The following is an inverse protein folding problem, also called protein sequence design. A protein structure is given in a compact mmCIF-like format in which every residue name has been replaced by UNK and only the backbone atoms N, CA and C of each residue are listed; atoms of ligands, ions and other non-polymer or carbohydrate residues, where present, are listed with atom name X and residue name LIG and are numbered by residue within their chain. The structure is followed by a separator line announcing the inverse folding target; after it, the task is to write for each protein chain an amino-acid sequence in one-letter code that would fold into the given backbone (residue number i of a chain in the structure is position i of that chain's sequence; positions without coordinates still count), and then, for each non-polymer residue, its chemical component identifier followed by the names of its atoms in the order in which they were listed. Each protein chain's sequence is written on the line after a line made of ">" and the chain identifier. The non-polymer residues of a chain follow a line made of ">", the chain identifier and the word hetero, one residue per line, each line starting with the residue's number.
data_IF_310260315063
#
_entry.id   IF_310260315063
#
_cell.length_a   1.000
_cell.length_b   1.000
_cell.length_c   1.000
_cell.angle_alpha   90.00
_cell.angle_beta   90.00
_cell.angle_gamma   90.00
#
_symmetry.space_group_name_H-M   'P 1'
#
loop_
_entity.id
_entity.type
_entity.pdbx_description
1 polymer ?
#
# COMPACT_ATOMS: atom_id res chain seq x y z
N UNK A 1 -4.95 10.03 -22.44
CA UNK A 1 -4.32 10.05 -20.89
C UNK A 1 -3.15 10.81 -20.72
N UNK A 2 -3.20 11.04 -18.94
CA UNK A 2 -2.42 11.57 -18.04
C UNK A 2 -1.66 10.76 -17.51
N UNK A 3 -0.87 10.17 -17.21
CA UNK A 3 0.42 9.82 -16.59
C UNK A 3 1.22 10.15 -15.13
N UNK A 4 1.43 9.60 -14.54
CA UNK A 4 2.60 9.77 -13.52
C UNK A 4 3.22 8.49 -13.27
N UNK A 5 4.34 8.64 -13.31
CA UNK A 5 5.14 7.55 -12.87
C UNK A 5 6.41 7.45 -12.27
N UNK A 6 6.40 6.67 -11.13
CA UNK A 6 7.78 6.64 -10.94
C UNK A 6 8.97 5.67 -10.91
N UNK A 7 8.37 4.36 -11.42
CA UNK A 7 9.20 3.72 -12.43
C UNK A 7 8.60 3.70 -13.59
N UNK A 8 9.18 3.58 -14.72
CA UNK A 8 8.48 3.89 -16.26
C UNK A 8 8.83 2.51 -17.17
N UNK A 9 9.61 1.46 -17.02
CA UNK A 9 10.09 0.55 -17.41
C UNK A 9 9.43 -0.50 -18.48
N UNK A 10 8.38 -1.13 -17.94
CA UNK A 10 8.17 -2.28 -18.56
C UNK A 10 7.72 -2.14 -19.64
N UNK A 11 8.35 -2.92 -20.49
CA UNK A 11 8.20 -2.61 -22.11
C UNK A 11 6.57 -2.79 -22.80
N UNK A 12 5.68 -3.66 -22.34
CA UNK A 12 4.46 -3.80 -23.01
C UNK A 12 3.56 -2.61 -22.45
N UNK A 13 3.82 -1.93 -20.87
CA UNK A 13 3.64 -0.91 -20.84
C UNK A 13 3.71 0.15 -21.43
N UNK A 14 4.87 0.58 -21.67
CA UNK A 14 5.36 1.88 -22.67
C UNK A 14 4.69 1.85 -24.02
N UNK A 15 4.89 0.26 -24.61
CA UNK A 15 4.47 0.06 -26.44
C UNK A 15 2.73 0.54 -26.26
N UNK A 16 1.98 0.18 -25.22
CA UNK A 16 0.64 0.24 -25.51
C UNK A 16 0.54 1.69 -24.95
N UNK A 17 1.21 2.91 -24.69
CA UNK A 17 1.19 4.37 -24.62
C UNK A 17 1.61 4.38 -26.12
N UNK A 18 2.45 3.85 -26.56
CA UNK A 18 3.15 4.28 -28.23
C UNK A 18 1.67 3.87 -28.89
N UNK A 19 1.27 2.96 -28.86
CA UNK A 19 0.35 2.64 -29.74
C UNK A 19 -1.49 3.25 -29.17
N UNK A 20 -1.31 3.85 -28.53
CA UNK A 20 -2.40 4.38 -28.35
C UNK A 20 -2.21 6.40 -28.95
N UNK A 21 -1.11 6.79 -28.36
CA UNK A 21 -0.63 8.11 -29.04
C UNK A 21 -0.50 7.78 -31.31
N UNK A 22 -0.08 6.45 -31.17
CA UNK A 22 -0.20 6.19 -32.70
C UNK A 22 -1.40 6.10 -33.47
N UNK A 23 -2.68 5.73 -32.21
CA UNK A 23 -4.10 5.77 -32.52
C UNK A 23 -4.85 7.52 -32.20
N UNK A 24 -4.02 8.41 -32.49
CA UNK A 24 -4.68 10.17 -32.19
C UNK A 24 -4.90 9.87 -30.76
N UNK A 25 -4.61 9.09 -29.68
CA UNK A 25 -4.63 9.46 -28.29
C UNK A 25 -3.54 10.71 -27.67
N UNK A 26 -4.48 11.91 -27.22
CA UNK A 26 -3.17 12.49 -26.63
C UNK A 26 -2.72 11.93 -25.78
N UNK A 27 -1.27 11.54 -25.67
CA UNK A 27 -1.02 10.70 -24.38
C UNK A 27 0.14 11.86 -23.87
N UNK A 28 0.36 11.90 -22.43
CA UNK A 28 1.12 12.60 -21.63
C UNK A 28 1.58 12.30 -20.70
N UNK A 29 2.74 11.88 -19.83
CA UNK A 29 3.90 10.89 -19.17
C UNK A 29 4.45 12.10 -17.89
N UNK A 30 4.55 11.70 -17.07
CA UNK A 30 5.67 12.55 -16.14
C UNK A 30 5.97 11.75 -15.62
N UNK A 31 7.32 11.76 -15.81
CA UNK A 31 8.01 10.92 -14.44
C UNK A 31 9.19 10.77 -14.11
N UNK A 32 9.80 10.15 -13.38
CA UNK A 32 10.88 10.73 -12.29
C UNK A 32 11.96 10.43 -12.49
N UNK A 33 12.51 11.44 -12.49
CA UNK A 33 14.23 11.60 -13.89
C UNK A 33 15.28 12.20 -12.77
N UNK A 34 15.11 12.15 -11.51
CA UNK A 34 15.55 12.66 -10.70
C UNK A 34 17.14 11.72 -10.15
N UNK A 35 18.38 12.52 -10.60
CA UNK A 35 19.42 11.60 -10.32
C UNK A 35 19.49 11.49 -8.95
N UNK A 36 19.72 9.63 -8.49
CA UNK A 36 20.23 9.65 -7.38
C UNK A 36 21.01 8.26 -7.34
N UNK A 37 21.69 7.99 -6.34
CA UNK A 37 22.23 6.70 -6.13
C UNK A 37 21.42 5.90 -6.28
N UNK A 38 20.68 4.84 -6.80
CA UNK A 38 20.26 3.51 -6.86
C UNK A 38 18.42 4.08 -7.09
N UNK A 39 18.47 5.32 -7.63
CA UNK A 39 17.18 6.07 -8.23
C UNK A 39 16.65 5.57 -9.59
N UNK A 40 15.54 5.48 -9.97
CA UNK A 40 14.99 4.36 -11.44
C UNK A 40 15.40 5.90 -12.89
N UNK A 41 16.14 7.12 -12.80
CA UNK A 41 16.18 7.57 -13.59
C UNK A 41 16.55 7.27 -14.68
N UNK A 42 17.87 6.39 -14.90
CA UNK A 42 18.46 5.84 -16.02
C UNK A 42 18.08 4.99 -16.52
N UNK A 43 17.09 4.08 -15.99
CA UNK A 43 16.53 3.09 -16.58
C UNK A 43 15.73 3.24 -16.82
N UNK A 44 14.89 4.57 -16.46
CA UNK A 44 13.60 5.12 -16.99
C UNK A 44 14.00 5.89 -18.20
N UNK A 45 14.90 6.47 -18.30
CA UNK A 45 15.88 7.03 -19.69
C UNK A 45 15.98 5.99 -20.95
N UNK A 46 16.35 4.83 -20.15
CA UNK A 46 17.33 3.61 -21.49
C UNK A 46 15.55 3.38 -21.97
N UNK A 47 14.71 2.97 -20.97
CA UNK A 47 13.51 2.14 -21.52
C UNK A 47 12.39 3.30 -22.27
N UNK A 48 12.11 4.36 -21.84
CA UNK A 48 11.57 5.42 -22.67
C UNK A 48 12.52 5.76 -24.51
N UNK A 49 13.41 5.42 -24.41
CA UNK A 49 14.36 5.49 -25.40
C UNK A 49 13.92 4.32 -26.46
N UNK A 50 14.23 3.15 -25.71
CA UNK A 50 14.12 1.77 -26.02
C UNK A 50 12.66 1.57 -27.05
N UNK A 51 11.30 2.18 -26.42
CA UNK A 51 9.92 1.76 -26.69
C UNK A 51 9.93 3.33 -27.58
N UNK A 52 10.92 4.43 -28.02
CA UNK A 52 10.57 5.41 -28.67
C UNK A 52 9.23 6.15 -28.23
N UNK A 53 9.15 7.07 -27.13
CA UNK A 53 8.02 7.58 -26.77
C UNK A 53 8.68 9.17 -26.09
N UNK A 54 10.02 9.37 -26.50
CA UNK A 54 10.43 10.53 -25.69
C UNK A 54 9.72 11.91 -26.50
N UNK A 55 8.88 11.73 -27.32
CA UNK A 55 7.97 12.77 -27.22
C UNK A 55 6.41 12.80 -26.14
N UNK A 56 6.44 11.79 -26.06
CA UNK A 56 5.29 11.55 -24.91
C UNK A 56 5.55 11.88 -23.47
N UNK A 57 7.19 12.34 -23.05
CA UNK A 57 7.29 11.84 -21.57
C UNK A 57 7.62 13.69 -21.37
N UNK A 58 7.63 13.56 -20.14
CA UNK A 58 8.04 14.72 -19.37
C UNK A 58 8.56 14.71 -17.84
N UNK A 59 9.68 14.99 -17.94
CA UNK A 59 10.66 14.64 -16.73
C UNK A 59 10.26 15.58 -15.90
N UNK A 60 10.21 14.88 -13.98
CA UNK A 60 10.48 15.61 -13.11
C UNK A 60 11.41 15.61 -12.36
N UNK A 61 12.40 16.97 -12.63
CA UNK A 61 13.55 16.41 -11.91
C UNK A 61 13.98 17.71 -11.04
N UNK A 62 12.82 18.62 -10.37
CA UNK A 62 13.04 19.49 -9.48
C UNK A 62 12.88 18.37 -7.86
N UNK A 63 13.11 19.77 -6.78
CA UNK A 63 13.44 18.76 -5.61
C UNK A 63 14.06 17.48 -5.51
N UNK A 64 15.79 17.53 -5.46
CA UNK A 64 16.61 16.10 -6.18
C UNK A 64 16.33 15.56 -4.89
N UNK A 65 16.06 16.09 -3.43
CA UNK A 65 15.96 15.25 -2.40
C UNK A 65 14.43 14.19 -1.74
N UNK A 66 13.68 14.66 -2.64
CA UNK A 66 12.54 13.98 -3.41
C UNK A 66 12.06 12.65 -4.30
N UNK A 67 11.26 11.85 -4.71
CA UNK A 67 11.08 10.99 -5.61
C UNK A 67 9.28 11.58 -5.84
N UNK A 68 9.36 11.32 -7.38
CA UNK A 68 8.01 11.09 -7.88
C UNK A 68 7.23 10.27 -7.82
N UNK A 69 6.93 9.62 -6.75
CA UNK A 69 6.61 8.19 -6.39
C UNK A 69 5.28 7.97 -6.78
N UNK A 70 4.06 8.71 -7.42
CA UNK A 70 3.12 8.44 -8.27
C UNK A 70 3.35 7.25 -9.19
N UNK A 71 2.09 6.39 -9.08
CA UNK A 71 1.36 5.95 -9.86
C UNK A 71 0.20 5.82 -10.49
N UNK A 72 -0.04 6.78 -11.65
CA UNK A 72 -1.83 6.70 -12.21
C UNK A 72 -2.02 7.37 -13.24
N UNK A 73 -2.80 6.69 -14.06
CA UNK A 73 -3.36 7.00 -15.23
C UNK A 73 -5.16 7.62 -15.18
N UNK A 74 -5.03 8.94 -15.46
CA UNK A 74 -5.96 9.54 -16.08
C UNK A 74 -6.83 9.49 -17.16
N UNK A 75 -7.85 8.63 -17.35
CA UNK A 75 -8.60 8.75 -18.88
C UNK A 75 -9.14 9.78 -19.27
N UNK A 76 -9.37 10.70 -19.99
CA UNK A 76 -9.37 11.61 -20.42
C UNK A 76 -10.40 11.38 -21.98
N UNK A 77 -11.96 11.68 -21.97
CA UNK A 77 -12.89 11.53 -22.95
C UNK A 77 -12.80 12.89 -23.55
N UNK A 78 -13.08 13.24 -24.59
CA UNK A 78 -13.08 14.52 -25.34
C UNK A 78 -12.42 15.42 -24.66
N UNK A 79 -11.27 15.17 -23.95
CA UNK A 79 -10.50 16.35 -23.28
C UNK A 79 -11.19 16.50 -21.36
N UNK A 80 -12.41 15.86 -21.05
CA UNK A 80 -13.17 15.36 -19.90
C UNK A 80 -12.25 14.76 -19.12
N UNK A 81 -11.65 14.68 -17.48
CA UNK A 81 -11.34 13.15 -17.05
C UNK A 81 -12.54 12.66 -16.72
N UNK A 82 -12.59 11.58 -17.00
CA UNK A 82 -13.73 10.31 -16.54
C UNK A 82 -13.52 9.35 -15.50
N UNK A 83 -12.11 9.00 -15.38
CA UNK A 83 -11.83 7.62 -14.48
C UNK A 83 -9.93 8.34 -14.60
N UNK A 84 -10.27 7.29 -13.02
CA UNK A 84 -8.48 7.24 -13.17
C UNK A 84 -8.13 5.77 -12.62
N UNK A 85 -7.29 5.50 -12.93
CA UNK A 85 -6.42 4.27 -12.32
C UNK A 85 -4.93 4.76 -11.65
N UNK A 86 -4.86 4.28 -10.41
CA UNK A 86 -4.08 4.37 -9.31
C UNK A 86 -3.44 3.18 -8.52
N UNK A 87 -3.06 3.03 -7.67
CA UNK A 87 -2.12 2.41 -6.56
C UNK A 87 -0.99 2.34 -6.36
N UNK A 88 -0.44 0.81 -5.38
CA UNK A 88 1.30 0.80 -5.50
C UNK A 88 1.99 0.23 -6.87
N UNK A 89 1.37 -0.13 -7.62
CA UNK A 89 2.21 -1.01 -8.64
C UNK A 89 2.88 -0.02 -9.57
N UNK A 90 4.10 -0.17 -9.77
CA UNK A 90 5.29 0.56 -10.26
C UNK A 90 5.40 0.32 -11.92
N UNK A 91 5.55 0.58 -12.54
CA UNK A 91 5.83 -0.26 -14.38
C UNK A 91 7.00 -0.53 -14.78
N UNK A 92 6.90 -1.85 -13.83
CA UNK A 92 8.41 -2.42 -13.97
C UNK A 92 7.81 -4.18 -13.59
N UNK A 93 8.88 -5.03 -14.38
CA UNK A 93 8.36 -6.31 -14.23
C UNK A 93 8.36 -6.89 -12.50
N UNK A 94 9.27 -5.82 -11.89
CA UNK A 94 9.19 -6.21 -10.06
C UNK A 94 7.58 -6.19 -9.62
N UNK A 95 7.44 -4.88 -10.16
CA UNK A 95 5.93 -4.05 -9.51
C UNK A 95 4.51 -5.23 -10.42
N UNK A 96 4.53 -5.56 -11.13
CA UNK A 96 3.85 -6.32 -11.96
C UNK A 96 3.98 -7.84 -11.46
N UNK A 97 4.86 -8.38 -11.50
CA UNK A 97 5.09 -9.61 -11.46
C UNK A 97 5.79 -10.08 -10.37
N UNK A 98 6.43 -9.78 -9.53
CA UNK A 98 7.59 -9.82 -8.72
C UNK A 98 7.05 -9.91 -7.27
N UNK A 99 6.06 -8.85 -6.71
CA UNK A 99 5.51 -8.62 -5.49
C UNK A 99 4.19 -8.39 -5.03
N UNK A 100 3.32 -8.16 -3.81
CA UNK A 100 2.49 -7.46 -4.07
C UNK A 100 1.85 -6.05 -4.19
N UNK A 101 0.74 -5.70 -4.79
CA UNK A 101 0.95 -4.61 -5.38
C UNK A 101 -0.70 -4.43 -5.12
N UNK A 102 -1.79 -3.18 -4.81
CA UNK A 102 -2.73 -2.72 -5.57
C UNK A 102 -3.00 -2.10 -6.71
N UNK A 103 -4.05 -2.15 -7.37
CA UNK A 103 -4.09 -1.00 -8.40
C UNK A 103 -6.18 -1.16 -8.78
N UNK A 104 -6.37 0.15 -8.70
CA UNK A 104 -8.01 0.61 -8.24
C UNK A 104 -8.41 1.17 -9.69
N UNK A 105 -9.41 1.31 -10.39
CA UNK A 105 -9.96 2.16 -11.68
C UNK A 105 -10.98 2.77 -10.64
N UNK A 106 -10.85 4.29 -10.67
CA UNK A 106 -12.32 4.68 -10.30
C UNK A 106 -12.79 5.41 -11.36
N UNK A 107 -13.93 5.37 -11.41
CA UNK A 107 -15.08 5.82 -12.37
C UNK A 107 -15.81 7.06 -11.61
N UNK A 108 -15.35 7.79 -11.52
CA UNK A 108 -16.09 9.11 -10.78
C UNK A 108 -15.41 9.86 -11.64
N UNK A 109 -15.94 11.26 -12.01
CA UNK A 109 -15.59 12.47 -12.53
C UNK A 109 -14.76 13.85 -12.01
N UNK A 110 -15.43 13.76 -10.52
CA UNK A 110 -15.09 14.22 -9.55
C UNK A 110 -13.15 14.05 -8.93
N UNK A 111 -13.37 12.68 -8.87
CA UNK A 111 -11.94 11.78 -8.45
C UNK A 111 -10.97 12.35 -9.72
N UNK A 112 -11.40 11.86 -10.63
CA UNK A 112 -10.38 11.76 -12.43
C UNK A 112 -10.36 13.10 -12.54
N UNK A 113 -10.94 14.20 -12.12
CA UNK A 113 -10.35 15.57 -12.39
C UNK A 113 -9.72 15.96 -11.24
N UNK A 114 -9.91 15.65 -10.08
CA UNK A 114 -8.96 16.16 -9.23
C UNK A 114 -7.78 15.11 -9.25
N UNK A 115 -7.09 14.49 -9.74
CA UNK A 115 -5.68 13.84 -10.28
C UNK A 115 -5.54 14.23 -11.69
N UNK A 116 -6.55 15.00 -12.52
CA UNK A 116 -5.77 15.20 -13.63
C UNK A 116 -5.45 17.08 -13.36
N UNK A 117 -6.32 17.75 -12.38
CA UNK A 117 -5.25 18.86 -11.75
C UNK A 117 -4.15 18.79 -11.03
N UNK A 118 -4.30 17.40 -10.16
CA UNK A 118 -2.93 17.00 -9.81
C UNK A 118 -1.94 16.86 -10.92
N UNK A 119 -2.05 15.91 -11.68
CA UNK A 119 -1.29 15.80 -13.07
C UNK A 119 -0.79 17.10 -13.45
N UNK A 120 -1.78 18.05 -14.02
CA UNK A 120 -0.89 19.53 -14.27
C UNK A 120 0.10 19.92 -13.53
N UNK A 121 -0.27 20.12 -12.23
CA UNK A 121 1.10 20.67 -11.83
C UNK A 121 1.92 19.95 -11.26
N UNK A 122 2.12 18.62 -11.47
CA UNK A 122 3.40 17.67 -11.55
C UNK A 122 4.36 17.97 -12.90
N UNK A 123 3.39 18.75 -13.86
CA UNK A 123 3.73 18.55 -15.44
C UNK A 123 4.71 19.21 -15.44
N UNK A 124 3.95 20.86 -14.25
CA UNK A 124 5.05 21.86 -14.31
C UNK A 124 6.19 21.77 -13.77
N UNK A 125 6.37 20.63 -13.23
CA UNK A 125 7.59 20.29 -12.24
C UNK A 125 8.41 21.38 -11.53
N UNK A 126 7.15 21.59 -10.84
CA UNK A 126 7.35 22.67 -9.57
C UNK A 126 8.27 22.34 -7.99
N UNK A 127 9.13 23.02 -7.68
CA UNK A 127 9.59 22.75 -6.25
C UNK A 127 8.75 22.04 -5.11
N UNK A 128 9.24 21.00 -4.23
CA UNK A 128 8.31 20.27 -3.11
C UNK A 128 7.61 21.83 -2.39
N UNK A 129 8.36 23.00 -2.06
CA UNK A 129 7.54 23.95 -1.59
C UNK A 129 6.35 25.03 -2.34
N UNK A 130 6.37 24.33 -3.49
CA UNK A 130 4.88 25.30 -4.07
C UNK A 130 4.46 24.31 -4.65
N UNK A 131 4.13 23.26 -5.03
CA UNK A 131 2.91 22.01 -4.82
C UNK A 131 2.46 22.15 -3.56
N UNK A 132 2.52 22.04 -2.29
CA UNK A 132 2.47 21.87 -0.92
C UNK A 132 1.53 22.35 -0.50
N UNK A 133 1.19 23.60 -0.64
CA UNK A 133 -0.18 24.55 -0.35
C UNK A 133 -1.25 24.21 -1.57
N UNK A 134 -1.34 23.82 -2.98
CA UNK A 134 -2.34 23.30 -3.44
C UNK A 134 -2.31 21.62 -2.89
N UNK A 135 -1.67 20.88 -2.54
CA UNK A 135 -1.96 19.64 -1.99
C UNK A 135 -2.73 20.09 -0.59
N UNK A 136 -2.35 20.49 0.11
CA UNK A 136 -3.28 20.64 1.29
C UNK A 136 -5.17 21.29 1.28
N UNK A 137 -4.97 22.33 0.07
CA UNK A 137 -5.97 23.18 -0.05
C UNK A 137 -6.73 21.57 -0.86
N UNK A 138 -6.28 21.55 -1.82
CA UNK A 138 -7.14 20.13 -2.63
C UNK A 138 -7.98 18.76 -1.71
N UNK A 139 -7.10 18.90 -0.40
CA UNK A 139 -7.55 17.83 0.25
C UNK A 139 -7.38 18.16 1.85
N UNK A 140 -8.42 19.23 2.77
CA UNK A 140 -7.95 19.79 3.96
C UNK A 140 -8.93 18.56 4.92
N UNK A 141 -7.67 18.16 5.41
CA UNK A 141 -7.95 17.15 6.64
C UNK A 141 -9.21 17.50 7.31
N UNK A 142 -9.94 15.90 7.21
CA UNK A 142 -11.32 16.62 8.44
C UNK A 142 -10.78 16.19 9.84
N UNK A 143 -11.63 17.24 10.58
CA UNK A 143 -11.51 16.74 12.45
C UNK A 143 -11.60 15.60 12.40
N UNK A 144 -12.99 14.81 11.94
CA UNK A 144 -12.88 13.40 12.34
C UNK A 144 -12.73 12.30 10.85
N UNK A 145 -13.76 11.95 10.88
CA UNK A 145 -14.17 11.08 9.39
C UNK A 145 -14.17 11.38 8.39
N UNK A 146 -13.97 11.17 6.97
CA UNK A 146 -13.88 11.83 6.06
C UNK A 146 -15.18 11.72 4.96
N UNK A 147 -15.75 12.49 4.57
CA UNK A 147 -16.84 12.07 3.92
C UNK A 147 -17.78 10.72 3.20
N UNK A 148 -18.58 10.45 3.15
CA UNK A 148 -18.40 9.11 2.75
C UNK A 148 -18.18 9.36 0.89
N UNK A 149 -17.93 8.09 0.35
CA UNK A 149 -17.39 8.10 -1.31
C UNK A 149 -15.85 8.34 -1.02
N UNK A 150 -15.32 8.30 -2.65
CA UNK A 150 -13.65 8.28 -2.58
C UNK A 150 -13.90 10.02 -2.43
N UNK A 151 -12.24 9.92 -1.47
CA UNK A 151 -11.30 11.49 -2.03
C UNK A 151 -10.00 10.78 -2.21
N UNK A 152 -9.35 11.89 -2.85
CA UNK A 152 -7.91 11.79 -3.12
C UNK A 152 -7.13 12.81 -2.35
N UNK A 153 -6.19 12.13 -1.13
CA UNK A 153 -4.99 13.04 -0.65
C UNK A 153 -3.77 13.02 -1.51
N UNK A 154 -2.90 14.13 -1.18
CA UNK A 154 -1.81 14.39 -2.14
C UNK A 154 -0.82 14.50 -0.92
N UNK A 155 1.19 14.38 -1.56
CA UNK A 155 1.84 14.77 -0.73
C UNK A 155 2.89 15.16 -2.10
N UNK A 156 3.66 15.98 -1.43
CA UNK A 156 4.04 16.22 -0.09
C UNK A 156 3.77 17.29 0.51
N UNK A 157 3.52 17.36 2.04
CA UNK A 157 2.67 17.96 2.30
C UNK A 157 3.86 18.83 3.54
N UNK A 158 3.10 20.05 4.20
CA UNK A 158 4.22 21.47 4.74
C UNK A 158 4.83 20.30 6.09
N UNK A 159 3.70 19.76 6.72
CA UNK A 159 3.78 18.29 8.23
C UNK A 159 3.22 17.51 7.88
N UNK A 160 2.77 16.59 9.48
CA UNK A 160 2.39 14.92 9.64
C UNK A 160 1.30 15.22 10.00
N UNK A 161 0.31 16.26 9.52
CA UNK A 161 -0.94 15.98 9.89
C UNK A 161 -1.90 15.15 9.49
N UNK A 162 -1.79 14.89 8.23
CA UNK A 162 -2.76 13.42 7.17
C UNK A 162 -1.96 12.63 8.08
N UNK A 163 -0.64 12.25 8.12
CA UNK A 163 -0.08 10.92 9.01
C UNK A 163 -1.08 10.71 10.08
N UNK A 164 -0.68 11.77 11.54
CA UNK A 164 -1.80 11.71 12.23
C UNK A 164 -3.34 11.56 11.91
N UNK A 165 -3.57 12.05 11.20
CA UNK A 165 -5.29 11.85 10.74
C UNK A 165 -5.35 10.33 10.94
N UNK A 166 -4.63 9.46 9.98
CA UNK A 166 -4.63 8.62 9.45
C UNK A 166 -4.63 7.68 10.71
N UNK A 167 -2.95 7.46 11.17
CA UNK A 167 -3.16 7.46 13.17
C UNK A 167 -4.79 7.45 13.65
N UNK A 168 -4.88 8.80 14.16
CA UNK A 168 -5.97 8.71 14.20
C UNK A 168 -7.60 8.17 14.51
N UNK A 169 -7.45 7.76 13.01
CA UNK A 169 -8.82 6.83 11.69
C UNK A 169 -8.41 5.76 12.90
N UNK A 170 -7.22 4.92 13.00
CA UNK A 170 -7.13 3.89 13.36
C UNK A 170 -7.53 3.57 14.63
N UNK A 171 -7.23 4.68 15.35
CA UNK A 171 -7.27 4.90 16.97
C UNK A 171 -8.75 4.80 17.22
N UNK A 172 -9.37 4.85 16.80
CA UNK A 172 -10.98 5.39 16.69
C UNK A 172 -11.74 3.95 15.83
N UNK A 173 -11.10 2.96 15.85
CA UNK A 173 -11.75 1.68 15.03
C UNK A 173 -12.21 1.12 16.89
N UNK A 174 -13.80 0.46 15.73
CA UNK A 174 -14.84 -0.16 16.70
C UNK A 174 -14.22 -1.44 17.05
N UNK A 175 -13.76 -2.21 16.15
CA UNK A 175 -13.97 -4.22 15.43
C UNK A 175 -12.67 -4.37 15.41
N UNK A 176 -11.37 -3.86 13.81
CA UNK A 176 -10.77 -4.02 13.58
C UNK A 176 -9.85 -3.19 12.52
N UNK A 177 -8.81 -3.69 12.94
CA UNK A 177 -7.67 -2.73 11.96
C UNK A 177 -6.89 -3.90 10.95
N UNK A 178 -6.65 -3.33 9.56
CA UNK A 178 -5.69 -4.02 8.90
C UNK A 178 -4.71 -3.45 8.04
N UNK A 179 -3.39 -3.36 8.57
CA UNK A 179 -2.15 -2.18 7.94
C UNK A 179 -1.42 -3.21 7.34
N UNK A 180 -0.83 -2.55 5.75
CA UNK A 180 0.12 -3.42 5.39
C UNK A 180 1.39 -1.96 5.36
N UNK A 181 2.53 -2.69 6.09
CA UNK A 181 3.46 -1.61 6.25
C UNK A 181 5.02 -2.35 5.83
N UNK A 182 5.20 -1.98 4.12
CA UNK A 182 6.47 -2.55 3.62
C UNK A 182 7.71 -2.10 3.57
N UNK A 183 7.72 -0.52 4.62
CA UNK A 183 9.20 -0.01 5.40
C UNK A 183 8.51 -0.01 6.80
N UNK A 184 8.07 -1.03 7.08
CA UNK A 184 8.07 -0.57 9.26
C UNK A 184 6.90 0.22 9.01
N UNK A 185 6.61 0.08 10.39
CA UNK A 185 5.72 0.98 11.31
C UNK A 185 6.28 2.12 11.35
N UNK A 186 5.56 3.22 11.03
CA UNK A 186 5.66 4.77 11.89
C UNK A 186 4.94 4.50 13.10
N UNK A 187 6.24 5.48 13.73
CA UNK A 187 6.02 5.77 15.22
C UNK A 187 4.65 6.09 15.60
N UNK A 188 3.83 7.09 14.75
CA UNK A 188 2.45 7.73 14.89
C UNK A 188 1.40 6.55 15.03
N UNK A 189 1.93 5.21 14.29
CA UNK A 189 0.87 4.08 14.12
C UNK A 189 1.36 2.85 15.15
N UNK A 190 2.78 2.93 15.51
CA UNK A 190 3.72 2.43 16.77
C UNK A 190 2.57 2.54 18.45
N UNK A 191 2.06 4.44 18.53
CA UNK A 191 1.78 4.62 19.20
C UNK A 191 0.35 3.79 19.39
N UNK A 192 -0.41 4.09 18.78
CA UNK A 192 -1.66 3.55 18.94
C UNK A 192 -1.75 2.12 18.96
N UNK A 193 -0.86 1.18 18.18
CA UNK A 193 -0.59 -0.30 18.45
C UNK A 193 -0.02 -0.71 20.10
N UNK A 194 0.96 0.13 20.95
CA UNK A 194 1.06 -0.19 22.17
C UNK A 194 -0.04 0.29 23.23
N UNK A 195 -0.66 0.75 22.75
CA UNK A 195 -2.02 1.60 23.61
C UNK A 195 -3.00 -0.04 23.81
N UNK A 196 -3.65 -0.51 24.95
CA UNK A 196 -4.31 -1.32 24.91
C UNK A 196 -5.57 -0.63 24.29
N UNK A 197 -6.35 -1.60 23.79
CA UNK A 197 -7.78 -1.17 22.93
C UNK A 197 -8.66 -1.92 22.65
N UNK A 198 -9.68 -2.18 22.48
CA UNK A 198 -10.76 -3.45 22.31
C UNK A 198 -11.25 -4.08 21.40
N UNK A 199 -10.09 -3.63 20.04
CA UNK A 199 -10.15 -4.11 18.67
C UNK A 199 -9.16 -4.80 18.46
N UNK A 200 -9.60 -5.57 17.51
CA UNK A 200 -8.18 -6.69 16.34
C UNK A 200 -7.77 -5.40 15.45
N UNK A 201 -6.00 -5.97 15.26
CA UNK A 201 -5.04 -5.09 14.96
C UNK A 201 -4.43 -6.43 14.50
N UNK A 202 -4.41 -6.37 13.19
CA UNK A 202 -3.53 -6.92 12.01
C UNK A 202 -2.48 -6.00 11.11
N UNK A 203 -1.35 -6.43 11.40
CA UNK A 203 0.11 -5.73 10.53
C UNK A 203 0.49 -6.84 9.96
N UNK A 204 1.02 -6.48 8.40
CA UNK A 204 1.72 -7.02 7.85
C UNK A 204 2.86 -6.59 7.44
N UNK A 205 3.81 -7.12 7.55
CA UNK A 205 5.40 -6.17 7.31
C UNK A 205 6.36 -7.30 6.22
N UNK A 206 7.21 -6.32 5.22
CA UNK A 206 7.80 -6.68 4.60
C UNK A 206 8.80 -7.74 5.32
N UNK A 207 9.81 -6.49 5.81
CA UNK A 207 10.38 -7.11 7.37
C UNK A 207 10.45 -6.84 8.84
N UNK A 208 10.97 -7.66 9.56
CA UNK A 208 11.30 -7.69 10.87
C UNK A 208 12.23 -7.15 11.28
N UNK A 209 11.66 -5.79 11.68
CA UNK A 209 12.92 -4.60 12.10
C UNK A 209 12.24 -4.72 13.81
N UNK A 210 12.43 -3.39 14.30
CA UNK A 210 12.19 -3.04 15.79
C UNK A 210 10.71 -3.19 15.97
N UNK A 211 9.88 -3.48 15.10
CA UNK A 211 8.45 -3.59 14.90
C UNK A 211 7.73 -4.73 16.17
N UNK A 212 8.58 -5.81 15.70
CA UNK A 212 8.45 -6.99 16.83
C UNK A 212 7.76 -6.77 17.85
N UNK A 213 8.14 -6.16 18.71
CA UNK A 213 8.17 -5.86 20.27
C UNK A 213 6.63 -5.16 20.12
N UNK A 214 5.96 -5.06 19.52
CA UNK A 214 4.69 -4.53 19.17
C UNK A 214 3.53 -5.11 19.50
N UNK A 215 4.04 -7.12 19.22
CA UNK A 215 2.91 -8.14 19.30
C UNK A 215 3.10 -8.23 20.88
N UNK A 216 3.78 -8.03 21.66
CA UNK A 216 3.70 -7.98 23.24
C UNK A 216 3.07 -6.77 23.62
N UNK A 217 2.82 -5.80 23.38
CA UNK A 217 2.16 -4.61 24.06
C UNK A 217 0.42 -4.86 23.72
N UNK A 218 -0.38 -5.89 22.95
CA UNK A 218 -1.33 -6.04 23.28
C UNK A 218 -1.56 -7.27 22.35
N UNK A 219 -2.15 -8.29 23.34
CA UNK A 219 -3.01 -9.79 23.00
C UNK A 219 -4.05 -10.03 21.45
N UNK A 220 -4.47 -8.61 21.31
CA UNK A 220 -4.88 -8.05 19.97
C UNK A 220 -4.28 -7.80 18.63
N UNK A 221 -2.96 -7.55 18.76
CA UNK A 221 -2.12 -7.27 18.01
C UNK A 221 -1.67 -8.80 17.26
N UNK A 222 -1.85 -8.72 16.09
CA UNK A 222 -1.23 -9.66 15.24
C UNK A 222 -0.92 -9.88 13.77
N UNK A 223 0.78 -10.08 14.15
CA UNK A 223 1.87 -9.31 13.69
C UNK A 223 1.78 -10.87 12.42
N UNK A 224 2.26 -10.13 11.26
CA UNK A 224 3.18 -11.46 10.06
C UNK A 224 3.95 -11.05 9.22
N UNK A 225 4.79 -11.07 9.02
CA UNK A 225 6.10 -10.78 8.28
C UNK A 225 6.63 -11.76 6.67
N UNK A 226 6.61 -11.24 6.10
CA UNK A 226 6.71 -11.72 4.49
C UNK A 226 8.26 -12.34 4.21
N UNK A 227 9.27 -11.69 4.27
CA UNK A 227 10.83 -11.71 4.51
C UNK A 227 11.38 -12.40 5.62
N UNK A 228 11.06 -13.41 6.04
CA UNK A 228 11.80 -14.44 6.75
C UNK A 228 12.46 -15.82 6.01
N UNK A 229 13.77 -15.35 6.42
CA UNK A 229 15.01 -16.40 5.89
C UNK A 229 14.75 -17.71 6.35
N UNK A 230 14.86 -18.91 5.37
CA UNK A 230 14.49 -20.29 5.48
C UNK A 230 15.90 -20.72 6.39
N UNK A 231 14.97 -22.07 7.38
CA UNK A 231 16.29 -22.19 7.99
C UNK A 231 16.41 -23.89 8.00
N UNK A 232 15.58 -23.97 7.22
CA UNK A 232 15.42 -25.81 6.62
C UNK A 232 14.97 -25.86 4.86
N UNK A 233 15.21 -27.71 4.74
CA UNK A 233 14.62 -27.88 3.16
C UNK A 233 13.11 -27.33 3.40
N UNK A 234 12.14 -27.81 4.64
CA UNK A 234 11.01 -27.91 4.57
C UNK A 234 10.35 -26.27 4.50
N UNK A 235 10.88 -25.11 5.33
CA UNK A 235 10.87 -23.90 5.22
C UNK A 235 11.52 -23.51 3.50
N UNK A 236 12.59 -23.61 2.58
CA UNK A 236 12.74 -23.45 1.44
C UNK A 236 11.90 -24.26 0.78
N UNK A 237 11.30 -25.36 0.57
CA UNK A 237 9.98 -25.55 -0.37
C UNK A 237 8.67 -24.45 0.10
N UNK A 238 8.76 -24.40 1.36
CA UNK A 238 7.08 -23.24 1.35
C UNK A 238 7.51 -21.70 0.83
N UNK A 239 9.01 -21.30 0.29
CA UNK A 239 9.24 -20.29 0.28
C UNK A 239 9.11 -19.84 -1.52
N UNK A 240 8.47 -18.80 -1.26
CA UNK A 240 7.73 -18.04 -2.69
C UNK A 240 9.33 -18.22 -3.44
N UNK A 241 8.75 -18.73 -4.94
CA UNK A 241 9.64 -18.86 -5.83
C UNK A 241 10.05 -16.90 -5.84
N UNK A 242 11.36 -16.71 -5.74
CA UNK A 242 11.72 -15.19 -6.21
C UNK A 242 11.96 -15.16 -7.66
N UNK A 243 11.60 -14.39 -8.47
CA UNK A 243 11.63 -13.90 -9.78
C UNK A 243 12.97 -13.79 -10.14
N UNK A 244 13.32 -12.91 -9.31
CA UNK A 244 15.01 -12.54 -9.90
C UNK A 244 14.47 -11.16 -9.97
N UNK A 245 13.26 -10.54 -9.71
CA UNK A 245 12.74 -9.40 -9.70
C UNK A 245 12.58 -8.51 -9.42
N UNK A 246 12.81 -8.92 -7.63
CA UNK A 246 12.67 -8.15 -7.01
C UNK A 246 13.57 -7.80 -6.20
N UNK A 247 13.86 -6.33 -6.48
CA UNK A 247 15.45 -5.47 -6.09
C UNK A 247 15.35 -4.89 -4.49
N UNK A 248 14.17 -4.55 -4.38
CA UNK A 248 14.14 -3.62 -2.93
C UNK A 248 13.23 -4.32 -1.92
N UNK A 249 12.05 -4.65 -2.54
CA UNK A 249 11.00 -5.35 -1.80
C UNK A 249 10.72 -6.95 -2.22
N UNK A 250 10.85 -7.80 -1.17
CA UNK A 250 10.20 -8.86 -1.84
C UNK A 250 9.71 -9.26 -2.17
N UNK A 251 8.38 -9.38 -1.12
CA UNK A 251 6.97 -9.82 -1.35
C UNK A 251 6.12 -9.12 -1.25
N UNK A 252 5.93 -7.82 -0.31
CA UNK A 252 5.25 -7.07 0.67
C UNK A 252 5.39 -5.78 -0.44
N UNK A 253 4.34 -4.98 -1.41
CA UNK A 253 4.71 -3.79 -1.86
C UNK A 253 3.44 -3.09 -1.49
N UNK A 254 2.12 -3.59 -0.88
CA UNK A 254 0.67 -3.27 -0.79
C UNK A 254 1.23 -2.14 0.09
N UNK A 255 0.18 -0.47 -0.01
CA UNK A 255 0.73 0.51 1.26
C UNK A 255 -1.32 0.87 1.19
N UNK A 256 -1.88 -0.36 2.14
CA UNK A 256 -2.97 0.01 2.70
C UNK A 256 -3.11 -0.40 4.32
N UNK A 257 -4.46 0.62 4.77
CA UNK A 257 -5.11 0.22 5.81
C UNK A 257 -6.48 0.02 5.74
N UNK A 258 -6.51 -0.53 6.22
CA UNK A 258 -8.70 -1.06 6.33
C UNK A 258 -8.89 -0.66 7.91
N UNK A 259 -10.04 0.18 7.98
CA UNK A 259 -10.51 0.29 9.50
C UNK A 259 -12.43 0.19 9.30
N UNK A 260 -12.79 -1.17 10.24
CA UNK A 260 -13.49 -1.80 10.36
C UNK A 260 -14.63 -2.74 9.29
N UNK A 261 -13.84 -3.50 8.33
CA UNK A 261 -13.97 -3.41 6.90
C UNK A 261 -15.43 -4.55 7.06
N UNK A 262 -15.75 -5.16 8.15
CA UNK A 262 -17.17 -6.11 8.18
C UNK A 262 -18.18 -5.10 8.69
N UNK A 263 -17.91 -4.44 9.08
CA UNK A 263 -18.85 -3.00 9.53
C UNK A 263 -20.01 -2.22 8.56
N UNK A 264 -20.47 -1.74 8.97
CA UNK A 264 -21.99 -0.91 8.18
C UNK A 264 -20.98 0.14 7.52
N UNK A 265 -20.32 0.72 7.96
CA UNK A 265 -19.53 1.92 7.33
C UNK A 265 -17.78 2.31 7.49
N UNK A 266 -17.54 1.14 6.80
CA UNK A 266 -15.78 1.00 6.54
C UNK A 266 -15.26 1.79 5.78
N UNK A 267 -13.89 1.44 6.21
CA UNK A 267 -12.70 2.77 5.95
C UNK A 267 -11.74 2.18 5.09
N UNK A 268 -11.49 2.28 4.01
CA UNK A 268 -10.19 1.82 3.25
C UNK A 268 -9.19 3.21 2.96
N UNK A 269 -7.77 2.91 3.25
CA UNK A 269 -6.92 3.87 2.74
C UNK A 269 -5.56 3.62 2.31
N UNK A 270 -5.32 3.75 0.36
CA UNK A 270 -4.62 3.08 -0.41
C UNK A 270 -4.44 3.76 -1.03
N UNK A 271 -3.22 3.82 -1.99
CA UNK A 271 -2.61 4.53 -2.87
C UNK A 271 -0.45 4.51 -3.07
N UNK A 272 0.02 5.33 -3.31
CA UNK A 272 0.99 5.36 -3.42
C UNK A 272 2.09 5.39 -2.64
N UNK A 273 1.53 6.33 -1.30
CA UNK A 273 2.20 6.71 -0.35
C UNK A 273 2.58 5.71 1.11
N UNK A 274 3.30 5.29 1.47
CA UNK A 274 3.98 4.22 2.57
C UNK A 274 3.56 5.05 3.73
N UNK A 275 3.28 4.60 4.76
CA UNK A 275 2.87 5.45 5.83
C UNK A 275 4.27 5.83 6.53
N UNK A 276 4.48 7.20 5.87
CA UNK A 276 6.12 7.41 6.38
C UNK A 276 5.84 9.17 6.66
N UNK A 277 7.08 9.42 7.31
CA UNK A 277 7.24 10.95 7.29
C UNK A 277 8.24 11.65 5.70
N UNK A 278 8.95 10.65 4.88
CA UNK A 278 9.07 10.84 3.78
C UNK A 278 7.88 10.69 2.87
N UNK A 279 7.34 9.90 2.76
CA UNK A 279 5.77 10.13 1.70
C UNK A 279 5.04 11.18 1.78
N UNK A 280 4.64 11.44 3.31
CA UNK A 280 4.11 12.47 3.74
C UNK A 280 4.41 13.78 3.38
N UNK A 281 5.87 13.85 3.33
CA UNK A 281 6.55 15.73 3.91
C UNK A 281 7.24 16.08 2.31
N UNK A 282 7.26 14.89 1.49
CA UNK A 282 9.02 15.10 0.58
C UNK A 282 8.32 14.50 -0.90
N UNK A 283 7.65 13.09 -0.80
CA UNK A 283 7.73 12.64 -2.06
C UNK A 283 6.69 13.01 -2.64
N UNK A 284 6.42 12.94 -4.12
CA UNK A 284 5.01 13.33 -4.40
C UNK A 284 4.10 11.76 -4.81
N UNK A 285 3.12 11.89 -4.00
CA UNK A 285 2.42 10.65 -3.61
C UNK A 285 0.87 10.83 -3.84
N UNK A 286 0.11 9.91 -3.83
CA UNK A 286 -1.64 9.89 -4.07
C UNK A 286 -1.97 8.94 -3.07
N UNK A 287 -2.97 9.08 -2.52
CA UNK A 287 -3.92 7.93 -1.95
C UNK A 287 -5.35 8.38 -1.78
N UNK A 288 -6.24 7.43 -1.90
CA UNK A 288 -7.36 7.20 -2.22
C UNK A 288 -8.24 6.67 -0.57
N UNK A 289 -8.93 7.90 -0.29
CA UNK A 289 -9.36 7.34 1.04
C UNK A 289 -10.88 6.94 0.79
N UNK A 290 -11.64 6.06 1.23
CA UNK A 290 -12.50 5.24 0.61
C UNK A 290 -13.60 5.02 1.85
N UNK A 291 -14.51 5.68 1.78
CA UNK A 291 -15.50 5.45 3.27
C UNK A 291 -16.96 4.94 2.55
N UNK A 292 -17.28 3.98 3.54
CA UNK A 292 -19.40 3.36 3.11
C UNK A 292 -18.78 2.47 1.63
N UNK A 293 -17.81 2.33 0.97
CA UNK A 293 -17.81 1.12 0.20
C UNK A 293 -17.13 -0.62 1.18
N UNK A 294 -18.52 -0.85 1.25
CA UNK A 294 -18.51 -2.74 1.45
C UNK A 294 -17.80 -2.97 0.78
N UNK A 295 -18.27 -3.14 -0.54
CA UNK A 295 -17.98 -4.18 -1.46
C UNK A 295 -16.20 -4.00 -1.84
N UNK A 296 -15.37 -2.71 -2.13
CA UNK A 296 -14.15 -2.45 -1.69
C UNK A 296 -13.26 -2.59 -0.89
N UNK A 297 -14.14 -3.02 0.92
CA UNK A 297 -13.32 -3.44 1.71
C UNK A 297 -13.10 -4.67 1.91
N UNK A 298 -14.44 -5.44 1.23
CA UNK A 298 -14.74 -6.85 1.45
C UNK A 298 -13.01 -7.45 0.70
N UNK A 299 -13.02 -6.43 -0.80
CA UNK A 299 -11.99 -7.09 -1.01
C UNK A 299 -10.43 -7.00 -0.77
N UNK A 300 -10.62 -5.73 -0.49
CA UNK A 300 -9.08 -5.50 0.34
C UNK A 300 -8.74 -6.89 1.31
N UNK A 301 -10.29 -6.91 2.57
CA UNK A 301 -9.49 -7.50 3.54
C UNK A 301 -9.84 -8.88 3.34
N UNK A 302 -10.29 -9.72 2.18
CA UNK A 302 -9.95 -10.53 1.29
C UNK A 302 -8.51 -11.27 1.06
N UNK A 303 -7.83 -10.11 0.08
CA UNK A 303 -6.31 -10.13 -0.13
C UNK A 303 -5.42 -9.93 1.22
N UNK A 304 -6.14 -9.05 2.01
CA UNK A 304 -5.35 -8.77 3.35
C UNK A 304 -4.96 -10.01 4.09
N UNK A 305 -6.15 -11.15 4.15
CA UNK A 305 -6.40 -12.15 4.79
C UNK A 305 -5.35 -13.32 4.11
N UNK A 306 -5.55 -13.49 2.86
CA UNK A 306 -4.77 -14.46 1.99
C UNK A 306 -3.36 -14.35 2.63
N UNK A 307 -2.52 -12.56 2.33
CA UNK A 307 -1.12 -12.46 2.36
C UNK A 307 -0.80 -12.99 3.93
N UNK A 308 -1.83 -12.32 4.60
CA UNK A 308 -1.65 -12.31 6.07
C UNK A 308 -1.15 -13.69 6.65
N UNK A 309 -2.23 -14.73 6.41
CA UNK A 309 -2.81 -15.80 6.69
C UNK A 309 -1.42 -16.89 6.20
N UNK A 310 -0.70 -16.74 4.90
CA UNK A 310 0.18 -17.38 4.50
C UNK A 310 1.45 -17.13 5.18
N UNK A 311 2.29 -15.36 5.19
CA UNK A 311 3.11 -15.06 6.17
C UNK A 311 3.03 -15.52 7.13
N UNK A 312 1.69 -15.52 7.76
CA UNK A 312 1.84 -15.97 9.79
C UNK A 312 1.92 -17.36 9.79
N UNK A 313 1.61 -18.35 8.78
CA UNK A 313 1.80 -19.70 8.62
C UNK A 313 2.88 -20.08 8.45
N UNK A 314 3.97 -19.16 7.78
CA UNK A 314 5.30 -19.08 7.94
C UNK A 314 6.38 -18.98 8.75
N UNK A 315 6.12 -17.90 9.28
CA UNK A 315 6.38 -17.53 11.03
C UNK A 315 6.12 -18.34 11.99
N UNK A 316 4.83 -19.14 12.29
CA UNK A 316 4.19 -20.17 13.47
C UNK A 316 5.60 -21.20 12.76
N UNK A 317 5.65 -22.14 11.48
CA UNK A 317 6.21 -22.91 11.17
C UNK A 317 8.06 -22.65 11.84
N UNK A 318 8.59 -21.89 11.49
CA UNK A 318 9.67 -21.21 11.33
C UNK A 318 10.23 -21.09 13.41
N UNK A 319 9.13 -20.95 14.25
CA UNK A 319 8.94 -20.34 15.22
C UNK A 319 9.12 -21.39 15.97
N UNK A 320 8.46 -22.56 15.69
CA UNK A 320 8.35 -24.24 15.65
C UNK A 320 9.62 -24.96 15.72
N UNK A 321 10.49 -25.17 14.34
CA UNK A 321 11.86 -25.58 14.26
C UNK A 321 12.71 -24.93 15.08
N UNK A 322 13.10 -23.60 15.55
CA UNK A 322 13.56 -23.11 16.38
C UNK A 322 13.58 -23.77 17.78
N UNK A 323 12.24 -24.93 18.28
CA UNK A 323 12.38 -25.61 19.61
C UNK A 323 12.63 -27.11 19.42
N UNK A 324 12.94 -27.55 18.10
CA UNK A 324 13.25 -28.58 18.18
C UNK A 324 12.77 -29.37 16.77
N UNK A 325 13.37 -30.56 16.47
CA UNK A 325 12.81 -31.17 15.32
C UNK A 325 11.82 -32.10 15.40
N UNK A 326 11.56 -32.42 16.82
CA UNK A 326 10.28 -33.16 16.96
C UNK A 326 9.01 -32.27 16.89
N UNK A 327 8.77 -30.60 17.87
CA UNK A 327 7.80 -29.64 17.34
C UNK A 327 7.86 -29.06 16.52
N UNK A 328 9.09 -29.43 15.55
CA UNK A 328 8.96 -28.98 13.72
C UNK A 328 7.54 -29.71 13.15
N UNK A 329 7.31 -31.17 13.43
CA UNK A 329 6.73 -32.06 13.00
C UNK A 329 5.12 -32.37 13.25
N UNK A 330 5.05 -31.67 14.21
CA UNK A 330 3.34 -31.32 14.77
C UNK A 330 2.47 -30.11 14.62
N UNK A 331 1.82 -30.09 13.32
CA UNK A 331 1.55 -29.36 13.15
C UNK A 331 -0.26 -29.66 13.32
N UNK A 332 -0.73 -30.80 13.15
CA UNK A 332 -2.13 -30.71 14.19
C UNK A 332 -1.78 -31.65 16.18
N UNK A 333 -3.00 -31.11 16.20
CA UNK A 333 -3.43 -31.48 17.61
C UNK A 333 -3.96 -32.83 17.06
N UNK A 334 -3.40 -34.17 18.42
CA UNK A 334 -4.48 -34.48 18.04
C UNK A 334 -5.69 -35.17 18.62
N UNK A 335 -5.87 -34.66 19.92
CA UNK A 335 -6.95 -34.10 20.06
C UNK A 335 -7.89 -32.65 20.29
N UNK A 336 -9.08 -32.47 20.67
CA UNK A 336 -10.05 -31.60 20.42
C UNK A 336 -9.05 -30.10 21.39
N UNK A 337 -8.33 -30.21 22.41
CA UNK A 337 -7.90 -29.48 23.15
C UNK A 337 -7.27 -27.74 22.16
N UNK A 338 -7.10 -28.14 21.15
CA UNK A 338 -7.28 -26.83 20.06
C UNK A 338 -8.08 -25.72 19.73
N UNK A 339 -9.57 -26.24 20.39
CA UNK A 339 -10.65 -25.31 20.34
C UNK A 339 -10.84 -24.51 21.54
N UNK A 340 -10.23 -24.44 22.56
CA UNK A 340 -10.61 -24.37 23.62
C UNK A 340 -10.27 -22.63 23.55
N UNK A 341 -9.49 -22.21 23.29
CA UNK A 341 -9.13 -20.87 23.12
C UNK A 341 -9.68 -19.99 22.21
N UNK A 342 -10.45 -20.38 21.19
CA UNK A 342 -11.65 -20.28 20.12
C UNK A 342 -12.57 -19.85 20.90
N UNK A 343 -13.45 -20.96 21.76
CA UNK A 343 -14.18 -20.85 22.44
C UNK A 343 -14.56 -20.05 24.07
N UNK A 344 -12.92 -20.04 24.18
CA UNK A 344 -13.34 -19.50 25.68
C UNK A 344 -13.33 -17.57 25.67
N UNK A 345 -14.79 -17.49 26.27
CA UNK A 345 -14.73 -15.89 26.10
C UNK A 345 -13.41 -15.20 26.35
N UNK A 346 -13.78 -13.87 25.97
CA UNK A 346 -12.56 -12.84 26.65
C UNK A 346 -11.22 -13.11 25.78
N UNK A 347 -10.72 -14.43 25.31
CA UNK A 347 -9.53 -14.60 24.56
C UNK A 347 -9.20 -13.78 23.10
N UNK A 348 -8.33 -14.07 22.65
CA UNK A 348 -7.85 -13.05 21.17
C UNK A 348 -8.64 -13.86 20.51
N UNK A 349 -8.22 -15.03 20.46
CA UNK A 349 -8.80 -15.90 19.42
C UNK A 349 -10.37 -16.36 19.47
N UNK A 350 -11.06 -15.79 20.25
CA UNK A 350 -12.58 -15.82 20.56
C UNK A 350 -12.95 -14.77 20.11
N UNK A 351 -12.57 -13.69 20.06
CA UNK A 351 -12.93 -12.41 19.35
C UNK A 351 -12.58 -12.25 17.75
N UNK A 352 -11.68 -12.90 17.29
CA UNK A 352 -11.24 -13.04 16.27
C UNK A 352 -12.54 -13.72 15.27
N UNK A 353 -12.70 -15.31 16.15
CA UNK A 353 -13.80 -15.70 15.68
C UNK A 353 -15.42 -15.47 15.46
N UNK A 354 -15.35 -14.38 16.56
CA UNK A 354 -16.88 -13.60 16.28
C UNK A 354 -16.68 -12.54 15.25
N UNK A 355 -15.28 -12.19 15.25
CA UNK A 355 -15.46 -11.42 14.46
C UNK A 355 -15.60 -11.35 13.03
N UNK A 356 -14.92 -12.78 12.27
CA UNK A 356 -15.14 -13.38 11.38
C UNK A 356 -16.26 -13.97 10.91
N UNK A 357 -17.11 -14.47 11.94
CA UNK A 357 -18.42 -15.26 12.22
C UNK A 357 -19.57 -13.93 11.84
N UNK A 358 -19.00 -12.95 11.87
CA UNK A 358 -20.02 -11.49 11.90
C UNK A 358 -20.95 -11.10 13.01
N UNK A 359 -20.34 -11.93 14.21
CA UNK A 359 -20.49 -10.89 15.57
C UNK A 359 -19.66 -10.59 16.38
N UNK A 360 -19.77 -9.04 15.60
CA UNK A 360 -18.24 -8.60 16.39
C UNK A 360 -18.46 -7.77 17.75
#
# INVERSE_FOLDING_TARGET
>A
LRVAAYELQQGAVLNAFREAAASEADVKIVFDARVKTNGPADANWEAIRKARIEDLVTPRTESRSAISHNKFIVLLHNGEPVEVWTGSTNFTDGGIFGHSNCGHIVRDKDVATTYFKYWEELHEDPEMKEIRPWNEENFAIPDELPAVGTGAAFSPRSNLDLLRWYARLMDKANTAVFLTAAFGVNDLFEEVLEHPKPYLRYVLLESADKDMDLLNASPLNELAVANILPHNEFERWMEEHLTGLNAHVKYIHTKYMIIDPLGEDPLVITGSANFSDASTRKNDENMLVIRGDRRVADIYLSEFMRLFNHFQFRGLVRARAATGPESARSFLVPDDSWKARYYQPGTPKYLERLYFAGHP
#
